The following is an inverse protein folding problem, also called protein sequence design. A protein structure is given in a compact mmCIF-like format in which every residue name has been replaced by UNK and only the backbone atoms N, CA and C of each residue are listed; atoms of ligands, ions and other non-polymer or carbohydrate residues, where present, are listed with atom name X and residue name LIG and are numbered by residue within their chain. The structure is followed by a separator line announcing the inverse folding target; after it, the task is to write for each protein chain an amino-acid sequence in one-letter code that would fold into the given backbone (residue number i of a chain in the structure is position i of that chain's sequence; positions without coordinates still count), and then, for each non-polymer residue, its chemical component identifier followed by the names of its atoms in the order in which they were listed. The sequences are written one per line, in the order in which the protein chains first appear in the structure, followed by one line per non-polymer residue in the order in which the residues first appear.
data_IF_662813044877
#
_entry.id   IF_662813044877
#
_cell.length_a   1.000
_cell.length_b   1.000
_cell.length_c   1.000
_cell.angle_alpha   90.00
_cell.angle_beta   90.00
_cell.angle_gamma   90.00
#
_symmetry.space_group_name_H-M   'P 1'
#
loop_
_entity.id
_entity.type
_entity.pdbx_description
1 polymer ?
#
# COMPACT_ATOMS: atom_id res chain seq x y z
N UNK A 1 -0.93 -4.08 -27.21
CA UNK A 1 -2.25 -3.40 -27.20
C UNK A 1 -2.40 -4.06 -25.18
N UNK A 2 -2.32 -3.10 -24.45
CA UNK A 2 -2.67 -3.36 -22.55
C UNK A 2 -4.23 -3.56 -22.62
N UNK A 3 -4.69 -5.08 -22.40
CA UNK A 3 -5.34 -5.34 -21.76
C UNK A 3 -5.73 -4.09 -20.36
N UNK A 4 -6.85 -3.36 -19.92
CA UNK A 4 -6.59 -2.97 -19.28
C UNK A 4 -7.69 -3.60 -17.99
N UNK A 5 -6.40 -4.99 -17.57
CA UNK A 5 -7.01 -5.50 -16.70
C UNK A 5 -7.80 -4.49 -15.38
N UNK A 6 -9.36 -5.12 -14.74
CA UNK A 6 -9.91 -4.54 -14.03
C UNK A 6 -9.67 -5.01 -12.72
N UNK A 7 -9.97 -4.56 -11.82
CA UNK A 7 -9.53 -5.32 -9.77
C UNK A 7 -10.79 -4.55 -9.31
N UNK A 8 -11.44 -5.64 -7.98
CA UNK A 8 -12.25 -4.88 -7.13
C UNK A 8 -11.50 -4.25 -6.51
N UNK A 9 -11.67 -2.94 -6.00
CA UNK A 9 -11.61 -2.32 -5.09
C UNK A 9 -12.41 -1.66 -4.36
N UNK A 10 -12.49 -1.48 -2.99
CA UNK A 10 -12.89 -0.28 -1.74
C UNK A 10 -12.41 1.03 -1.92
N UNK A 11 -13.28 1.76 -2.11
CA UNK A 11 -13.27 3.37 -2.66
C UNK A 11 -13.91 3.87 -1.43
N UNK A 12 -13.38 4.87 -0.87
CA UNK A 12 -14.24 5.87 0.21
C UNK A 12 -14.54 7.52 -1.29
N UNK A 13 -15.62 7.19 -0.98
CA UNK A 13 -16.58 7.94 -1.74
C UNK A 13 -16.84 9.78 -1.01
N UNK A 14 -16.84 9.50 0.08
CA UNK A 14 -16.26 10.58 1.01
C UNK A 14 -17.56 10.16 2.69
N UNK A 15 -17.52 10.95 3.45
CA UNK A 15 -18.07 10.45 5.08
C UNK A 15 -19.58 9.52 4.59
N UNK A 16 -19.23 8.77 5.55
CA UNK A 16 -20.51 7.74 5.24
C UNK A 16 -20.73 6.67 4.26
N UNK A 17 -20.06 7.41 2.87
CA UNK A 17 -19.84 6.53 1.92
C UNK A 17 -18.77 5.84 1.32
N UNK A 18 -19.07 4.58 1.11
CA UNK A 18 -17.87 3.83 0.58
C UNK A 18 -18.36 2.59 -0.21
N UNK A 19 -17.77 2.35 -1.50
CA UNK A 19 -18.42 1.19 -1.95
C UNK A 19 -17.15 0.51 -3.21
N UNK A 20 -17.74 -0.96 -3.36
CA UNK A 20 -16.79 -1.88 -4.10
C UNK A 20 -16.73 -1.66 -5.79
N UNK A 21 -15.81 -0.82 -6.07
CA UNK A 21 -15.77 -0.36 -7.96
C UNK A 21 -14.73 -1.21 -8.41
N UNK A 22 -14.88 -1.13 -9.44
CA UNK A 22 -13.67 -1.63 -10.92
C UNK A 22 -12.54 -0.53 -10.48
N UNK A 23 -11.47 -0.72 -10.29
CA UNK A 23 -10.25 -0.22 -10.56
C UNK A 23 -9.26 -0.81 -11.68
N UNK A 24 -8.41 -0.33 -12.65
CA UNK A 24 -7.52 -0.85 -12.91
C UNK A 24 -6.80 -1.24 -12.24
N UNK A 25 -6.35 -2.50 -13.18
CA UNK A 25 -4.72 -3.48 -12.31
C UNK A 25 -3.11 -2.15 -12.34
N UNK A 26 -2.86 -2.13 -11.09
CA UNK A 26 -1.98 -0.59 -11.09
C UNK A 26 -0.69 -1.71 -11.73
N UNK A 27 0.35 -0.93 -11.97
CA UNK A 27 1.57 -1.05 -12.79
C UNK A 27 2.75 -0.43 -12.20
N UNK A 28 3.71 -0.93 -12.29
CA UNK A 28 4.76 -0.26 -11.24
C UNK A 28 5.02 0.66 -12.41
N UNK A 29 5.03 1.95 -11.66
CA UNK A 29 5.73 3.36 -12.24
C UNK A 29 7.10 3.47 -12.19
N UNK A 30 7.68 3.69 -11.08
CA UNK A 30 9.25 3.64 -10.66
C UNK A 30 9.90 2.86 -10.36
N UNK A 31 11.37 2.84 -10.38
CA UNK A 31 12.47 2.01 -10.10
C UNK A 31 12.65 1.34 -9.20
N UNK A 32 11.73 1.85 -7.75
CA UNK A 32 11.68 1.40 -6.61
C UNK A 32 10.33 0.75 -6.48
N UNK A 33 9.41 0.51 -7.30
CA UNK A 33 7.98 0.13 -6.70
C UNK A 33 7.77 -1.33 -6.84
N UNK A 34 6.74 -1.74 -5.59
CA UNK A 34 6.27 -3.11 -5.97
C UNK A 34 4.83 -3.47 -6.20
N UNK A 35 4.36 -4.21 -7.18
CA UNK A 35 3.19 -4.25 -7.21
C UNK A 35 2.83 -5.91 -6.00
N UNK A 36 1.46 -5.44 -4.68
CA UNK A 36 1.35 -6.61 -3.84
C UNK A 36 0.05 -7.15 -4.28
N UNK A 37 0.01 -8.90 -5.53
CA UNK A 37 -1.19 -9.17 -4.84
C UNK A 37 -1.66 -9.56 -4.03
N UNK A 38 -2.78 -8.60 -3.06
CA UNK A 38 -3.45 -8.87 -1.77
C UNK A 38 -3.81 -10.15 -1.62
N UNK A 39 -3.55 -10.61 -0.18
CA UNK A 39 -3.65 -12.14 0.04
C UNK A 39 -5.08 -11.66 1.25
N UNK A 40 -4.88 -10.93 2.14
CA UNK A 40 -5.14 -10.97 3.14
C UNK A 40 -5.34 -9.24 3.62
N UNK A 41 -6.29 -8.19 3.55
CA UNK A 41 -6.44 -7.28 4.28
C UNK A 41 -7.38 -6.88 5.71
N UNK A 42 -6.83 -6.05 6.36
CA UNK A 42 -7.99 -5.85 7.69
C UNK A 42 -8.26 -4.39 7.66
N UNK A 43 -9.33 -4.47 8.97
CA UNK A 43 -10.27 -3.28 9.25
C UNK A 43 -9.60 -2.75 10.14
N UNK A 44 -8.94 -1.28 10.16
CA UNK A 44 -8.40 -0.50 11.21
C UNK A 44 -9.71 0.44 11.71
N UNK A 45 -9.56 0.76 13.38
CA UNK A 45 -10.29 1.72 13.79
C UNK A 45 -10.44 2.70 13.63
N UNK A 46 -8.93 3.21 12.80
CA UNK A 46 -8.15 4.44 12.23
C UNK A 46 -9.49 4.98 11.31
N UNK A 47 -9.75 3.49 10.58
CA UNK A 47 -10.70 4.32 9.45
C UNK A 47 -11.74 5.01 9.86
N UNK A 48 -12.39 4.34 10.66
CA UNK A 48 -13.67 4.90 11.13
C UNK A 48 -13.08 6.54 11.63
N UNK A 49 -12.35 7.31 11.43
CA UNK A 49 -12.22 8.55 11.11
C UNK A 49 -12.65 9.29 10.29
N UNK A 50 -11.85 8.61 8.95
CA UNK A 50 -12.24 8.98 7.50
C UNK A 50 -13.24 9.40 6.85
N UNK A 51 -14.11 7.16 7.49
CA UNK A 51 -15.99 7.32 7.52
C UNK A 51 -16.51 8.10 8.37
N UNK A 52 -16.30 8.84 9.43
CA UNK A 52 -17.31 9.74 9.69
C UNK A 52 -17.13 10.89 9.68
N UNK A 53 -16.04 11.28 8.79
CA UNK A 53 -15.91 12.66 8.21
C UNK A 53 -15.19 13.12 10.00
N UNK A 54 -14.62 12.90 10.59
CA UNK A 54 -13.92 13.12 11.61
C UNK A 54 -12.34 14.14 11.41
N UNK A 55 -12.23 13.13 10.53
CA UNK A 55 -10.42 13.64 9.74
C UNK A 55 -10.91 14.15 8.39
N UNK A 56 -11.10 15.57 7.81
CA UNK A 56 -11.34 15.49 6.31
C UNK A 56 -10.55 15.30 5.36
N UNK A 57 -11.01 14.35 4.65
CA UNK A 57 -10.12 14.18 3.41
C UNK A 57 -11.09 13.65 2.04
N UNK A 58 -9.83 14.48 1.04
CA UNK A 58 -11.34 14.43 -0.30
C UNK A 58 -11.03 12.83 -0.81
N UNK A 59 -12.25 12.81 -1.44
CA UNK A 59 -12.59 11.00 -1.53
C UNK A 59 -11.74 10.94 -2.70
N UNK A 60 -11.98 9.57 -3.42
CA UNK A 60 -11.94 9.07 -4.53
C UNK A 60 -10.54 8.26 -4.24
N UNK A 61 -10.38 7.54 -3.16
CA UNK A 61 -8.91 6.92 -3.04
C UNK A 61 -9.65 5.54 -2.09
N UNK A 62 -8.63 4.07 -3.11
CA UNK A 62 -8.73 2.62 -2.21
C UNK A 62 -8.45 3.15 -1.04
N UNK A 63 -9.59 2.35 0.02
CA UNK A 63 -9.26 2.36 1.05
C UNK A 63 -7.91 0.94 1.56
N UNK A 64 -7.47 0.95 3.07
CA UNK A 64 -7.15 0.29 3.64
C UNK A 64 -5.33 0.52 3.68
N UNK A 65 -4.41 0.12 5.00
CA UNK A 65 -3.21 0.46 5.12
C UNK A 65 -2.57 -0.84 6.03
N UNK A 66 -3.51 -2.00 6.21
CA UNK A 66 -3.21 -3.26 6.81
C UNK A 66 -3.27 -4.61 6.39
N UNK A 67 -2.38 -4.56 5.36
CA UNK A 67 -2.37 -6.08 4.26
C UNK A 67 -1.25 -7.19 4.43
N UNK A 68 -0.98 -8.19 3.82
CA UNK A 68 -0.27 -9.29 3.23
C UNK A 68 -0.35 -9.34 2.11
N UNK A 69 0.65 -9.87 1.40
CA UNK A 69 0.08 -10.26 -0.27
C UNK A 69 1.76 -10.79 -0.60
N UNK A 70 1.52 -11.12 -1.69
CA UNK A 70 2.37 -11.70 -2.86
C UNK A 70 2.94 -10.78 -3.73
N UNK A 71 4.42 -10.35 -3.76
CA UNK A 71 4.80 -9.31 -4.66
C UNK A 71 4.64 -10.49 -6.17
N UNK A 72 4.24 -9.62 -7.00
CA UNK A 72 3.70 -10.11 -8.76
C UNK A 72 4.67 -8.88 -9.81
N UNK A 73 4.95 -7.68 -9.51
CA UNK A 73 5.59 -7.17 -9.96
C UNK A 73 6.59 -6.15 -9.28
N UNK A 74 7.66 -5.99 -9.78
CA UNK A 74 8.65 -4.66 -9.07
C UNK A 74 9.32 -3.72 -10.26
N UNK A 75 9.71 -2.60 -9.75
CA UNK A 75 11.01 -1.84 -10.64
C UNK A 75 12.51 -2.14 -10.04
N UNK A 76 13.05 -1.78 -11.57
CA UNK A 76 14.30 -2.03 -11.66
C UNK A 76 15.55 -2.06 -10.70
N UNK A 77 15.02 -1.59 -9.33
CA UNK A 77 16.01 -0.58 -8.71
C UNK A 77 15.83 -1.85 -7.17
N UNK A 78 14.36 -2.43 -7.13
CA UNK A 78 14.36 -2.88 -5.98
C UNK A 78 14.90 -4.21 -5.88
N UNK A 79 15.51 -4.41 -4.21
CA UNK A 79 16.78 -5.02 -3.76
C UNK A 79 16.43 -5.95 -2.90
N UNK A 80 15.59 -5.60 -2.14
CA UNK A 80 15.20 -6.65 -0.62
C UNK A 80 13.59 -6.97 -0.58
N UNK A 81 13.34 -7.70 -2.16
CA UNK A 81 11.96 -8.64 -2.24
C UNK A 81 12.57 -9.08 -3.72
N UNK A 82 11.98 -10.03 -3.93
CA UNK A 82 11.61 -10.77 -5.46
C UNK A 82 9.94 -11.27 -5.55
N UNK A 83 9.53 -11.04 -6.68
CA UNK A 83 8.46 -11.87 -7.44
C UNK A 83 8.32 -12.95 -6.81
N UNK A 84 7.15 -13.52 -6.42
CA UNK A 84 6.73 -14.96 -5.52
C UNK A 84 6.91 -14.35 -3.86
N UNK A 85 8.15 -13.34 -3.47
CA UNK A 85 7.86 -13.01 -2.15
C UNK A 85 6.72 -12.97 -1.69
N UNK A 86 6.35 -13.13 0.10
CA UNK A 86 4.84 -12.85 0.51
C UNK A 86 5.76 -11.54 1.73
N UNK A 87 4.65 -10.47 1.72
CA UNK A 87 5.09 -9.47 2.23
C UNK A 87 4.02 -9.21 3.42
N UNK A 88 4.70 -8.41 4.04
CA UNK A 88 3.77 -7.35 5.25
C UNK A 88 4.24 -5.91 5.13
N UNK A 89 2.88 -5.47 5.11
CA UNK A 89 3.19 -3.65 4.62
C UNK A 89 2.68 -3.23 6.27
N UNK A 90 3.55 -2.14 6.64
CA UNK A 90 3.17 -1.04 7.78
C UNK A 90 2.52 -0.25 7.60
N UNK A 91 1.63 0.91 8.07
CA UNK A 91 0.90 1.83 7.64
C UNK A 91 0.96 2.74 6.85
N UNK A 92 2.67 2.79 6.60
CA UNK A 92 3.02 3.59 6.24
C UNK A 92 3.82 3.53 4.99
N UNK A 93 4.60 3.88 3.54
CA UNK A 93 5.16 4.34 2.76
C UNK A 93 6.51 4.89 3.62
N UNK A 94 7.72 4.72 3.45
CA UNK A 94 8.94 5.60 4.24
C UNK A 94 9.70 5.79 3.20
N UNK A 95 10.60 7.46 3.10
CA UNK A 95 11.38 7.20 2.10
C UNK A 95 12.89 6.61 2.24
N UNK A 96 13.19 6.00 3.23
CA UNK A 96 14.28 5.13 3.17
C UNK A 96 15.79 5.79 3.18
N UNK A 97 15.45 6.89 3.24
CA UNK A 97 16.95 8.18 2.88
C UNK A 97 16.96 9.43 3.98
N UNK A 98 16.27 9.89 4.73
CA UNK A 98 15.80 10.74 5.95
C UNK A 98 16.48 10.65 7.34
N UNK A 99 17.17 11.36 8.05
CA UNK A 99 17.71 11.51 9.27
C UNK A 99 16.91 10.39 10.35
N UNK A 100 15.28 10.35 10.00
CA UNK A 100 15.24 9.08 10.93
C UNK A 100 15.02 7.90 10.02
N UNK A 101 14.81 8.04 8.87
CA UNK A 101 14.77 6.49 8.25
C UNK A 101 16.52 6.10 8.42
N UNK A 102 17.34 6.42 7.90
CA UNK A 102 18.34 5.92 7.71
C UNK A 102 18.91 5.85 10.17
N UNK A 103 18.52 6.30 10.72
CA UNK A 103 18.06 5.63 11.72
C UNK A 103 17.03 4.75 12.49
N UNK A 104 16.73 4.33 11.67
CA UNK A 104 15.67 3.01 12.41
C UNK A 104 14.42 3.61 12.45
N UNK A 105 14.19 4.96 12.46
CA UNK A 105 12.98 5.28 13.14
C UNK A 105 11.95 5.94 11.97
N UNK A 106 11.86 4.93 11.05
CA UNK A 106 11.02 5.02 9.98
C UNK A 106 9.40 5.57 10.20
N UNK A 107 8.76 5.45 11.49
CA UNK A 107 7.87 5.79 12.03
C UNK A 107 7.71 7.53 11.89
N UNK A 108 8.70 8.47 12.03
CA UNK A 108 8.84 9.97 12.29
C UNK A 108 9.34 10.14 10.77
N UNK A 109 9.58 9.01 9.70
CA UNK A 109 9.86 9.43 8.14
C UNK A 109 8.94 11.34 7.67
N UNK A 110 9.71 11.93 7.94
CA UNK A 110 9.41 13.43 6.58
C UNK A 110 8.89 13.69 5.87
N UNK A 111 9.30 12.20 4.86
CA UNK A 111 8.35 12.38 3.43
C UNK A 111 7.73 11.03 3.23
N UNK A 112 7.13 10.33 4.43
CA UNK A 112 5.89 9.42 4.75
C UNK A 112 4.51 9.65 4.20
N UNK A 113 4.09 8.57 3.12
CA UNK A 113 3.09 8.77 2.57
C UNK A 113 2.08 7.61 3.25
N UNK A 114 0.36 7.56 3.56
CA UNK A 114 -0.11 6.54 4.43
C UNK A 114 -0.77 6.20 3.24
N UNK A 115 -0.76 4.88 3.25
CA UNK A 115 -1.51 3.46 2.16
C UNK A 115 -3.21 3.73 2.67
N UNK A 116 -3.78 4.11 1.90
CA UNK A 116 -5.62 4.60 2.08
C UNK A 116 -6.02 5.62 2.14
N UNK A 117 -4.98 6.64 1.54
CA UNK A 117 -5.11 7.99 1.47
C UNK A 117 -5.13 8.72 0.23
N UNK A 118 -5.61 10.16 0.11
CA UNK A 118 -5.95 10.83 -1.57
C UNK A 118 -4.14 10.62 -1.98
N UNK A 119 -3.32 10.34 -1.66
CA UNK A 119 -1.90 10.59 -2.11
C UNK A 119 -1.48 9.03 -2.67
N UNK A 120 -1.82 7.97 -1.65
CA UNK A 120 -1.47 7.13 -1.65
C UNK A 120 -2.51 5.88 -1.84
N UNK A 121 -2.85 5.41 -2.60
CA UNK A 121 -4.14 4.20 -2.44
C UNK A 121 -3.96 2.95 -1.86
N UNK A 122 -4.71 2.41 -0.90
CA UNK A 122 -4.44 1.57 -0.11
C UNK A 122 -4.63 0.05 -0.79
N UNK A 123 -4.79 -1.32 0.09
CA UNK A 123 -4.98 -2.19 -0.07
C UNK A 123 -6.11 -3.35 0.23
N UNK A 124 -7.19 -2.77 0.66
CA UNK A 124 -8.80 -3.02 0.71
C UNK A 124 -8.81 -3.15 -0.76
N UNK A 125 -8.32 -4.03 -1.78
CA UNK A 125 -8.18 -3.78 -3.38
C UNK A 125 -7.37 -5.52 -3.65
N UNK A 126 -8.11 -6.27 -5.08
CA UNK A 126 -7.28 -7.61 -5.03
C UNK A 126 -5.65 -7.30 -5.46
N UNK A 127 -5.31 -5.89 -6.02
CA UNK A 127 -3.57 -5.28 -6.42
C UNK A 127 -3.34 -4.35 -4.95
N UNK A 128 -2.28 -4.59 -4.59
CA UNK A 128 -1.99 -2.49 -4.08
C UNK A 128 -0.84 -2.07 -4.47
N UNK A 129 -1.23 -1.14 -5.41
CA UNK A 129 -0.17 -0.41 -5.99
C UNK A 129 1.18 0.15 -5.15
N UNK A 130 2.16 0.45 -6.33
CA UNK A 130 3.55 0.97 -5.84
C UNK A 130 3.62 1.41 -4.62
N UNK A 131 4.03 0.73 -3.88
CA UNK A 131 4.71 0.58 -2.59
C UNK A 131 6.39 1.08 -2.60
N UNK A 132 6.48 1.53 -2.33
CA UNK A 132 8.20 2.53 -2.56
C UNK A 132 9.24 1.79 -1.37
N UNK A 133 9.82 0.26 -2.24
CA UNK A 133 10.51 -0.77 -1.87
C UNK A 133 11.93 0.28 -1.19
N UNK A 134 11.82 1.24 -0.52
CA UNK A 134 13.03 2.11 -0.04
C UNK A 134 14.04 0.70 0.52
N UNK A 135 15.02 1.91 1.01
CA UNK A 135 15.85 0.84 2.11
C UNK A 135 15.85 0.29 3.30
N UNK A 136 14.41 1.34 3.61
CA UNK A 136 14.41 1.14 5.26
C UNK A 136 13.02 0.63 5.53
N UNK A 137 12.25 -0.16 4.91
CA UNK A 137 11.46 -1.27 5.40
C UNK A 137 9.93 -0.68 5.31
N UNK A 138 9.35 -0.30 3.97
CA UNK A 138 7.85 -0.20 3.63
C UNK A 138 7.10 -1.97 3.42
N UNK A 139 8.02 -3.03 2.71
CA UNK A 139 7.30 -3.82 2.62
C UNK A 139 8.52 -4.90 3.61
N UNK A 140 8.35 -6.08 4.53
CA UNK A 140 8.86 -6.45 4.38
C UNK A 140 8.95 -8.03 4.46
N UNK A 141 9.90 -9.08 4.05
CA UNK A 141 9.08 -10.20 3.83
C UNK A 141 8.88 -10.69 4.63
N UNK A 142 7.76 -11.37 4.65
CA UNK A 142 7.01 -12.21 5.91
C UNK A 142 7.96 -13.45 5.82
N UNK A 143 8.16 -13.88 7.53
CA UNK A 143 9.48 -14.97 7.43
C UNK A 143 8.06 -16.37 7.06
N UNK A 144 9.16 -17.28 6.40
CA UNK A 144 8.65 -18.24 6.06
C UNK A 144 8.35 -18.91 7.37
N UNK A 145 6.82 -19.21 8.00
CA UNK A 145 6.54 -20.06 8.68
C UNK A 145 7.09 -21.62 8.73
N UNK A 146 7.90 -21.99 9.67
CA UNK A 146 8.45 -23.53 10.02
C UNK A 146 7.14 -24.48 9.78
N UNK A 147 7.12 -25.17 9.09
CA UNK A 147 5.31 -26.04 8.88
C UNK A 147 5.15 -26.48 10.40
#
# INVERSE_FOLDING_TARGET
MATSDVMKAVVFDGPYKISVQDRPVPHVQNAQDIIVRVNMTALCGSELHLYRGVEPTEPDFIMGHEFTGTVVALGSEVKTVRIGDKVVSPFTASCGECYYCHNGGSARCVKSQALGSPNLDGAQAEFCPAVPVRRTGTVIKALEGNP
#
